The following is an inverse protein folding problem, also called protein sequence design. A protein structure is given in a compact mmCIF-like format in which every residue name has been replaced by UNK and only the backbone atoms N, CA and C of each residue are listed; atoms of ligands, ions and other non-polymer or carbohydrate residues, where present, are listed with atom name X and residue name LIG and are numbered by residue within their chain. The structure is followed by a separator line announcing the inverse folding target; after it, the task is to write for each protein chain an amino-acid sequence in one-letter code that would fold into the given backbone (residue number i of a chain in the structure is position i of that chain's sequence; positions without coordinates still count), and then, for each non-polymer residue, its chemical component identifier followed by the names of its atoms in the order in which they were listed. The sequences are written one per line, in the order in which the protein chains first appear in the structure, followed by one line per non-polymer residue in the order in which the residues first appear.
data_IF_750105643240
#
_entry.id   IF_750105643240
#
_cell.length_a   1.000
_cell.length_b   1.000
_cell.length_c   1.000
_cell.angle_alpha   90.00
_cell.angle_beta   90.00
_cell.angle_gamma   90.00
#
_symmetry.space_group_name_H-M   'P 1'
#
loop_
_entity.id
_entity.type
_entity.pdbx_description
1 polymer ?
#
# COMPACT_ATOMS: atom_id res chain seq x y z
N UNK A 1 -31.07 84.60 -11.91
CA UNK A 1 -32.36 83.72 -11.52
C UNK A 1 -32.32 83.29 -9.91
N UNK A 2 -32.97 84.20 -9.53
CA UNK A 2 -33.45 84.12 -7.96
C UNK A 2 -34.93 83.31 -7.94
N UNK A 3 -34.64 82.31 -7.28
CA UNK A 3 -36.04 80.97 -7.16
C UNK A 3 -36.29 80.71 -5.59
N UNK A 4 -37.56 81.11 -5.00
CA UNK A 4 -37.83 81.34 -3.72
C UNK A 4 -39.04 80.26 -4.03
N UNK A 5 -39.26 79.21 -3.21
CA UNK A 5 -39.56 78.16 -2.66
C UNK A 5 -41.03 78.68 -1.90
N UNK A 6 -42.13 78.86 -2.21
CA UNK A 6 -43.63 79.39 -1.91
C UNK A 6 -44.59 77.81 -1.53
N UNK A 7 -45.19 77.65 -0.34
CA UNK A 7 -45.97 76.87 -0.36
C UNK A 7 -47.25 76.84 -1.17
N UNK A 8 -47.75 75.62 -1.59
CA UNK A 8 -48.95 75.44 -2.93
C UNK A 8 -50.06 76.11 -2.15
N UNK A 9 -50.78 77.41 -3.22
CA UNK A 9 -51.60 78.31 -2.38
C UNK A 9 -52.99 77.81 -3.84
N UNK A 10 -54.16 78.10 -3.41
CA UNK A 10 -55.29 77.51 -4.03
C UNK A 10 -55.34 78.58 -5.27
N UNK A 11 -56.53 77.91 -6.28
CA UNK A 11 -56.13 78.78 -7.84
C UNK A 11 -56.97 80.64 -7.75
N UNK A 12 -57.82 80.54 -6.79
CA UNK A 12 -58.47 81.52 -6.77
C UNK A 12 -57.17 82.57 -5.84
N UNK A 13 -57.09 82.38 -4.91
CA UNK A 13 -55.63 83.01 -4.02
C UNK A 13 -54.80 83.58 -4.60
N UNK A 14 -54.27 82.57 -6.12
CA UNK A 14 -53.12 83.19 -7.30
C UNK A 14 -53.31 84.08 -7.83
N UNK A 15 -55.10 83.96 -8.48
CA UNK A 15 -55.63 85.02 -9.18
C UNK A 15 -55.75 86.58 -8.48
N UNK A 16 -56.20 86.09 -7.50
CA UNK A 16 -56.64 87.63 -6.51
C UNK A 16 -55.22 88.33 -6.37
N UNK A 17 -53.74 87.80 -6.00
CA UNK A 17 -52.76 88.39 -5.70
C UNK A 17 -51.88 89.15 -7.13
N UNK A 18 -52.07 88.07 -7.84
CA UNK A 18 -51.21 88.32 -9.47
C UNK A 18 -52.74 89.41 -9.92
N UNK A 19 -53.53 89.48 -9.91
CA UNK A 19 -54.36 90.14 -10.60
C UNK A 19 -54.76 91.65 -10.14
N UNK A 20 -55.35 91.39 -9.03
CA UNK A 20 -56.13 92.49 -8.09
C UNK A 20 -55.07 93.12 -7.60
N UNK A 21 -54.06 92.37 -6.78
CA UNK A 21 -53.09 93.14 -6.07
C UNK A 21 -52.13 93.74 -6.39
N UNK A 22 -51.59 93.18 -7.85
CA UNK A 22 -50.32 93.71 -8.90
C UNK A 22 -50.94 94.12 -9.97
N UNK A 23 -51.34 93.67 -10.66
CA UNK A 23 -51.95 93.74 -12.09
C UNK A 23 -52.50 94.84 -12.19
N UNK A 24 -53.83 95.15 -11.23
CA UNK A 24 -54.63 96.94 -11.43
C UNK A 24 -54.45 97.41 -10.52
N UNK A 25 -53.00 97.60 -9.84
CA UNK A 25 -52.15 98.76 -8.96
C UNK A 25 -51.16 98.79 -9.51
N UNK A 26 -51.24 98.84 -11.02
CA UNK A 26 -49.79 98.90 -11.97
C UNK A 26 -49.20 100.00 -11.56
N UNK A 27 -50.14 101.17 -11.59
CA UNK A 27 -49.65 102.76 -10.98
C UNK A 27 -48.86 102.73 -9.98
N UNK A 28 -49.21 102.03 -9.03
CA UNK A 28 -48.62 102.38 -7.38
C UNK A 28 -47.19 101.19 -7.61
N UNK A 29 -47.42 100.43 -8.21
CA UNK A 29 -46.25 99.57 -8.32
C UNK A 29 -44.98 99.94 -9.22
N UNK A 30 -45.32 101.14 -10.26
CA UNK A 30 -44.46 101.47 -11.28
C UNK A 30 -44.30 100.77 -12.60
N UNK A 31 -44.99 100.17 -12.58
CA UNK A 31 -45.82 98.78 -13.88
C UNK A 31 -46.27 99.63 -14.71
N UNK A 32 -45.61 99.58 -16.67
CA UNK A 32 -46.58 100.29 -17.22
C UNK A 32 -47.89 99.79 -17.34
N UNK A 33 -49.55 100.56 -18.08
CA UNK A 33 -50.49 100.12 -18.34
C UNK A 33 -49.98 98.73 -19.73
N UNK A 34 -49.20 98.48 -20.20
CA UNK A 34 -49.42 97.63 -21.17
C UNK A 34 -49.01 96.23 -20.51
N UNK A 35 -48.57 96.32 -19.07
CA UNK A 35 -48.22 95.15 -18.50
C UNK A 35 -49.19 93.52 -18.72
N UNK A 36 -48.84 92.85 -18.98
CA UNK A 36 -49.74 91.56 -18.70
C UNK A 36 -49.38 90.10 -17.85
N UNK A 37 -50.67 89.87 -17.81
CA UNK A 37 -50.15 88.47 -16.94
C UNK A 37 -50.79 87.43 -17.82
N UNK A 38 -50.40 85.89 -18.13
CA UNK A 38 -50.22 85.22 -18.60
C UNK A 38 -50.57 84.01 -17.77
N UNK A 39 -51.80 83.38 -17.45
CA UNK A 39 -52.36 82.36 -16.83
C UNK A 39 -52.09 80.84 -17.58
N UNK A 40 -51.05 80.26 -17.71
CA UNK A 40 -51.27 78.74 -17.75
C UNK A 40 -51.82 77.89 -16.98
N UNK A 41 -53.17 77.18 -17.54
CA UNK A 41 -54.10 76.20 -17.03
C UNK A 41 -54.30 74.81 -18.16
N UNK A 42 -53.93 73.77 -17.77
CA UNK A 42 -53.67 72.62 -19.12
C UNK A 42 -53.11 72.80 -20.68
N UNK A 43 -52.06 73.60 -20.56
CA UNK A 43 -51.04 74.16 -21.39
C UNK A 43 -51.79 75.09 -22.39
N UNK A 44 -53.14 75.71 -22.19
CA UNK A 44 -53.83 76.87 -22.40
C UNK A 44 -53.49 78.59 -22.21
N UNK A 45 -53.37 79.24 -23.27
CA UNK A 45 -52.46 80.31 -22.19
C UNK A 45 -53.54 81.14 -22.27
N UNK A 46 -54.04 82.09 -21.03
CA UNK A 46 -54.83 82.98 -20.77
C UNK A 46 -54.10 84.33 -20.62
N UNK A 47 -54.51 85.17 -21.08
CA UNK A 47 -53.66 86.63 -21.10
C UNK A 47 -54.86 87.84 -20.48
N UNK A 48 -53.96 88.77 -19.85
CA UNK A 48 -54.84 89.87 -19.21
C UNK A 48 -54.12 91.28 -18.94
N UNK A 49 -54.49 91.88 -19.64
CA UNK A 49 -53.63 93.27 -19.47
C UNK A 49 -54.07 94.13 -18.34
N UNK A 50 -53.74 95.49 -18.31
CA UNK A 50 -53.51 95.67 -17.29
C UNK A 50 -55.16 96.79 -17.05
N UNK A 51 -54.24 97.63 -18.33
CA UNK A 51 -55.53 98.89 -18.69
C UNK A 51 -56.64 98.07 -19.24
N UNK A 52 -57.16 97.29 -19.85
CA UNK A 52 -58.06 96.40 -21.19
C UNK A 52 -58.56 95.34 -20.29
N UNK A 53 -58.34 94.77 -19.68
CA UNK A 53 -58.49 93.30 -18.73
C UNK A 53 -59.69 93.03 -17.89
N UNK A 54 -60.13 94.78 -17.63
CA UNK A 54 -61.55 94.59 -17.23
C UNK A 54 -62.81 94.77 -18.07
N UNK A 55 -64.09 94.55 -17.41
CA UNK A 55 -65.14 94.88 -18.27
C UNK A 55 -65.21 96.23 -17.35
N UNK A 56 -66.93 97.23 -17.83
CA UNK A 56 -67.01 98.53 -16.82
C UNK A 56 -67.27 97.99 -15.68
N UNK A 57 -67.77 96.79 -15.06
CA UNK A 57 -68.20 95.81 -13.79
C UNK A 57 -66.95 95.93 -13.16
N UNK A 58 -65.80 95.94 -13.54
CA UNK A 58 -64.76 95.38 -12.77
C UNK A 58 -64.35 93.69 -12.14
N UNK A 59 -65.43 93.28 -13.52
CA UNK A 59 -64.94 91.98 -13.44
C UNK A 59 -64.00 91.51 -15.02
N UNK A 60 -63.56 90.65 -14.59
CA UNK A 60 -62.43 90.15 -15.61
C UNK A 60 -63.11 89.62 -17.17
N UNK A 61 -62.61 90.25 -18.33
CA UNK A 61 -62.97 89.86 -19.65
C UNK A 61 -63.33 88.19 -19.85
N UNK A 62 -62.40 87.66 -19.66
CA UNK A 62 -62.31 86.23 -19.39
C UNK A 62 -63.19 85.60 -18.30
N UNK A 63 -64.32 84.96 -18.99
CA UNK A 63 -65.51 84.53 -18.07
C UNK A 63 -65.27 83.51 -17.49
N UNK A 64 -64.35 82.33 -17.66
CA UNK A 64 -63.58 81.30 -17.29
C UNK A 64 -62.60 81.56 -15.86
N UNK A 65 -61.44 82.62 -16.30
CA UNK A 65 -60.72 83.31 -15.14
C UNK A 65 -61.11 83.95 -13.70
N UNK A 66 -62.69 84.90 -14.45
CA UNK A 66 -63.50 85.38 -13.54
C UNK A 66 -64.39 84.24 -12.31
N UNK A 67 -64.45 83.32 -12.94
CA UNK A 67 -64.90 81.54 -12.26
C UNK A 67 -64.04 81.40 -11.48
N UNK A 68 -62.80 81.49 -11.78
CA UNK A 68 -61.94 80.85 -11.23
C UNK A 68 -61.11 81.89 -10.04
N UNK A 69 -61.55 83.18 -10.35
CA UNK A 69 -61.49 84.27 -9.39
C UNK A 69 -62.28 84.14 -7.71
N UNK A 70 -63.90 83.94 -8.73
CA UNK A 70 -64.82 83.80 -7.45
C UNK A 70 -65.04 82.27 -6.66
N UNK A 71 -64.94 81.14 -7.70
CA UNK A 71 -65.50 80.10 -7.00
C UNK A 71 -64.93 79.82 -5.63
N UNK A 72 -64.95 79.81 -4.48
CA UNK A 72 -64.16 79.18 -3.21
C UNK A 72 -63.91 77.29 -3.64
N UNK A 73 -63.04 77.20 -4.81
CA UNK A 73 -63.04 75.84 -4.90
C UNK A 73 -61.50 75.97 -4.42
N UNK A 74 -60.86 74.96 -3.86
CA UNK A 74 -59.63 74.56 -3.77
C UNK A 74 -59.07 74.18 -4.86
N UNK A 75 -59.39 73.98 -6.16
CA UNK A 75 -59.02 73.51 -7.59
C UNK A 75 -57.74 74.07 -7.72
N UNK A 76 -56.42 73.22 -8.00
CA UNK A 76 -55.00 73.70 -7.96
C UNK A 76 -54.36 73.13 -9.80
N UNK A 77 -54.84 73.76 -10.60
CA UNK A 77 -55.51 73.76 -11.85
C UNK A 77 -54.69 74.59 -12.86
N UNK A 78 -54.36 75.52 -11.88
CA UNK A 78 -53.26 76.82 -12.42
C UNK A 78 -51.67 76.10 -12.45
N UNK A 79 -51.09 75.94 -13.63
CA UNK A 79 -49.33 75.50 -14.15
C UNK A 79 -48.68 76.41 -13.61
N UNK A 80 -48.86 77.72 -14.03
CA UNK A 80 -47.91 78.79 -14.75
C UNK A 80 -48.36 79.65 -14.67
N UNK A 81 -47.54 81.07 -13.83
CA UNK A 81 -48.67 82.50 -13.99
C UNK A 81 -47.09 83.34 -14.02
N UNK A 82 -47.18 83.80 -15.34
CA UNK A 82 -46.40 84.61 -15.65
C UNK A 82 -46.61 86.27 -15.89
N UNK A 83 -45.59 86.96 -15.26
CA UNK A 83 -46.26 88.72 -15.11
C UNK A 83 -45.27 89.35 -16.20
N UNK A 84 -45.38 89.99 -16.99
CA UNK A 84 -44.34 90.07 -18.08
C UNK A 84 -44.73 91.98 -18.59
N UNK A 85 -43.78 92.55 -18.92
CA UNK A 85 -44.14 94.39 -18.48
C UNK A 85 -43.26 94.68 -19.88
N UNK A 86 -44.13 95.43 -21.23
CA UNK A 86 -43.56 95.36 -22.57
C UNK A 86 -42.53 96.27 -22.16
N UNK A 87 -42.53 97.24 -21.16
CA UNK A 87 -41.45 98.70 -21.48
C UNK A 87 -40.28 98.30 -20.61
N UNK A 88 -40.45 97.15 -19.64
CA UNK A 88 -39.17 96.68 -18.96
C UNK A 88 -38.38 95.51 -19.81
N UNK A 89 -38.12 95.74 -21.06
CA UNK A 89 -38.32 94.93 -22.31
C UNK A 89 -37.30 93.28 -22.21
N UNK A 90 -36.81 93.51 -20.82
CA UNK A 90 -36.00 91.87 -20.77
C UNK A 90 -35.97 91.14 -18.89
N UNK A 91 -37.49 91.73 -18.68
CA UNK A 91 -37.67 91.00 -16.85
C UNK A 91 -39.13 90.67 -17.16
N UNK A 92 -39.06 89.64 -16.87
CA UNK A 92 -40.74 88.65 -16.36
C UNK A 92 -40.78 88.05 -14.93
N UNK A 93 -41.70 87.92 -14.36
CA UNK A 93 -42.02 86.93 -13.17
C UNK A 93 -42.59 85.77 -13.52
N UNK A 94 -42.31 84.70 -12.86
CA UNK A 94 -42.92 83.36 -13.23
C UNK A 94 -43.21 82.70 -11.69
N UNK A 95 -44.27 82.48 -11.60
CA UNK A 95 -44.90 81.36 -10.88
C UNK A 95 -44.95 79.98 -11.27
N UNK A 96 -44.48 78.96 -10.82
CA UNK A 96 -44.13 77.74 -11.58
C UNK A 96 -44.97 76.70 -10.42
N UNK A 97 -45.96 76.27 -10.65
CA UNK A 97 -46.42 74.98 -9.96
C UNK A 97 -45.57 73.51 -10.00
N UNK A 98 -45.22 73.10 -8.83
CA UNK A 98 -44.38 71.78 -8.85
C UNK A 98 -45.05 70.59 -9.45
N UNK A 99 -45.08 69.74 -9.87
CA UNK A 99 -45.79 68.41 -10.44
C UNK A 99 -46.13 67.74 -8.99
N UNK A 100 -44.92 67.55 -8.59
CA UNK A 100 -44.41 66.66 -7.25
C UNK A 100 -44.64 66.94 -6.36
N UNK A 101 -44.36 68.15 -5.78
CA UNK A 101 -44.07 68.92 -4.76
C UNK A 101 -45.68 70.32 -4.20
N UNK A 102 -45.43 69.96 -2.82
CA UNK A 102 -46.71 70.79 -2.00
C UNK A 102 -45.78 72.39 -2.23
N UNK A 103 -44.54 72.29 -2.79
CA UNK A 103 -43.93 73.42 -2.68
C UNK A 103 -43.73 73.98 -3.83
N UNK A 104 -43.95 75.30 -4.65
CA UNK A 104 -44.26 75.98 -6.21
C UNK A 104 -43.28 76.57 -6.03
N UNK A 105 -42.60 77.53 -7.02
CA UNK A 105 -41.52 78.64 -7.31
C UNK A 105 -41.99 79.72 -8.03
N UNK A 106 -41.34 80.32 -7.52
CA UNK A 106 -41.41 81.92 -7.82
C UNK A 106 -40.10 82.78 -8.59
N UNK A 107 -39.97 82.45 -9.83
CA UNK A 107 -38.38 83.07 -10.26
C UNK A 107 -39.08 84.57 -10.78
N UNK A 108 -37.96 85.25 -10.45
CA UNK A 108 -37.76 86.21 -11.62
C UNK A 108 -36.53 85.75 -12.63
N UNK A 109 -36.90 85.88 -13.84
CA UNK A 109 -36.13 86.27 -14.68
C UNK A 109 -35.64 87.66 -15.64
N UNK A 110 -34.21 87.94 -15.36
CA UNK A 110 -34.27 88.81 -15.99
C UNK A 110 -32.72 89.09 -16.24
N UNK A 111 -32.36 89.63 -18.34
CA UNK A 111 -31.41 89.25 -18.88
C UNK A 111 -30.28 90.87 -18.49
N UNK A 112 -30.80 92.03 -17.66
CA UNK A 112 -30.15 92.81 -17.49
C UNK A 112 -30.00 93.19 -15.81
N UNK A 113 -29.44 93.76 -15.30
CA UNK A 113 -29.37 94.39 -13.61
C UNK A 113 -30.45 94.50 -13.33
N UNK A 114 -31.39 93.98 -12.31
CA UNK A 114 -32.54 93.84 -11.81
C UNK A 114 -32.94 95.60 -11.74
N UNK A 115 -34.13 95.81 -12.50
CA UNK A 115 -35.09 97.34 -12.27
C UNK A 115 -35.74 97.25 -10.63
N UNK A 116 -34.96 98.17 -9.69
CA UNK A 116 -35.57 97.98 -8.64
C UNK A 116 -37.22 98.28 -8.24
N UNK A 117 -37.68 98.02 -9.31
CA UNK A 117 -39.40 98.09 -9.47
C UNK A 117 -39.92 96.69 -9.30
N UNK A 118 -39.15 96.33 -10.00
CA UNK A 118 -39.37 94.74 -10.62
C UNK A 118 -39.10 93.83 -9.26
N UNK A 119 -38.56 93.92 -8.12
CA UNK A 119 -37.34 93.96 -7.22
C UNK A 119 -38.79 93.33 -5.83
N UNK A 120 -39.05 95.02 -6.06
CA UNK A 120 -40.54 95.72 -5.29
C UNK A 120 -41.73 95.21 -5.30
N UNK A 121 -41.94 94.47 -6.38
CA UNK A 121 -43.07 93.40 -7.06
C UNK A 121 -43.26 92.14 -6.62
N UNK A 122 -41.73 91.98 -6.54
CA UNK A 122 -41.13 90.28 -6.21
C UNK A 122 -41.37 90.29 -5.03
N UNK A 123 -41.21 91.05 -3.92
CA UNK A 123 -40.96 91.15 -2.90
C UNK A 123 -42.29 91.42 -2.46
N UNK A 124 -43.52 92.20 -2.91
CA UNK A 124 -44.66 91.77 -2.70
C UNK A 124 -45.86 90.80 -2.92
N UNK A 125 -45.42 89.82 -4.11
CA UNK A 125 -45.78 88.78 -4.35
C UNK A 125 -45.62 87.89 -2.83
N UNK A 126 -44.30 87.92 -2.42
CA UNK A 126 -43.44 86.91 -1.66
C UNK A 126 -44.07 87.00 -0.41
N UNK A 127 -44.59 88.72 0.05
CA UNK A 127 -45.41 88.75 1.64
C UNK A 127 -46.72 87.80 1.34
N UNK A 128 -47.11 88.82 0.12
CA UNK A 128 -48.97 88.23 0.02
C UNK A 128 -49.31 86.92 -0.10
N UNK A 129 -48.12 86.06 -0.88
CA UNK A 129 -48.40 84.44 -0.69
C UNK A 129 -48.28 83.62 0.43
N UNK A 130 -47.28 84.54 1.21
CA UNK A 130 -46.70 84.00 2.75
C UNK A 130 -47.55 84.11 3.71
N UNK A 131 -48.17 85.94 3.81
CA UNK A 131 -48.99 85.86 4.80
C UNK A 131 -50.34 85.37 5.11
N UNK A 132 -50.94 85.12 3.64
CA UNK A 132 -52.32 84.63 3.83
C UNK A 132 -52.39 83.11 4.38
N UNK A 133 -51.85 82.30 4.43
CA UNK A 133 -51.81 81.21 4.88
C UNK A 133 -52.33 81.22 6.57
N UNK A 134 -51.93 82.65 7.57
CA UNK A 134 -52.39 82.50 8.28
C UNK A 134 -53.80 83.03 8.74
N UNK A 135 -54.38 83.49 7.82
CA UNK A 135 -55.33 84.49 7.97
C UNK A 135 -57.51 83.85 7.57
N UNK A 136 -57.12 82.88 7.08
CA UNK A 136 -58.51 81.88 6.42
C UNK A 136 -58.74 81.19 7.37
N UNK A 137 -58.80 81.25 8.84
CA UNK A 137 -60.19 80.12 9.14
C UNK A 137 -59.25 80.37 11.04
N UNK A 138 -60.18 81.91 11.68
CA UNK A 138 -60.62 82.12 12.53
C UNK A 138 -61.50 83.11 13.11
N UNK A 139 -62.56 82.65 13.50
CA UNK A 139 -63.93 83.74 13.70
C UNK A 139 -64.87 83.01 14.63
N UNK A 140 -65.08 82.15 14.45
CA UNK A 140 -65.87 81.29 15.82
C UNK A 140 -66.24 79.82 16.03
N UNK A 141 -65.42 79.15 15.29
CA UNK A 141 -65.35 77.47 15.71
C UNK A 141 -64.17 77.06 16.79
N UNK A 142 -63.68 77.89 17.04
CA UNK A 142 -62.43 77.42 18.10
C UNK A 142 -62.98 76.69 19.47
N UNK A 143 -64.11 77.20 19.93
CA UNK A 143 -64.68 76.23 21.35
C UNK A 143 -65.36 75.07 20.93
N UNK A 144 -65.91 74.72 19.95
CA UNK A 144 -66.35 73.45 19.93
C UNK A 144 -65.31 72.23 19.19
N UNK A 145 -64.23 73.06 18.33
CA UNK A 145 -63.06 72.46 17.92
C UNK A 145 -62.66 71.53 18.79
N UNK A 146 -62.01 72.24 20.09
CA UNK A 146 -61.45 72.23 20.92
C UNK A 146 -62.33 71.21 21.72
N UNK A 147 -63.26 70.60 22.45
CA UNK A 147 -63.90 69.81 22.54
C UNK A 147 -64.09 68.63 21.75
N UNK A 148 -64.05 68.48 20.33
CA UNK A 148 -63.54 67.15 19.71
C UNK A 148 -62.39 67.30 19.68
N UNK A 149 -61.79 68.04 19.61
CA UNK A 149 -60.09 67.42 19.36
C UNK A 149 -59.72 66.82 20.46
N UNK A 150 -60.46 67.03 21.87
CA UNK A 150 -60.12 66.43 22.87
C UNK A 150 -60.34 65.09 23.15
N UNK A 151 -62.07 65.05 22.83
CA UNK A 151 -62.47 63.80 22.80
C UNK A 151 -61.95 63.06 21.54
N UNK A 152 -61.46 63.20 20.22
CA UNK A 152 -60.66 62.73 19.49
C UNK A 152 -59.68 61.91 19.75
N UNK A 153 -58.84 63.07 20.59
CA UNK A 153 -57.26 62.75 21.00
C UNK A 153 -57.84 61.54 22.05
N UNK A 154 -58.63 61.42 23.10
CA UNK A 154 -58.84 60.80 23.94
C UNK A 154 -58.94 59.30 23.84
N UNK A 155 -60.27 59.56 22.20
CA UNK A 155 -60.46 58.34 21.71
C UNK A 155 -59.24 57.46 20.96
N UNK A 156 -58.47 58.50 20.57
CA UNK A 156 -56.53 57.89 19.98
C UNK A 156 -56.18 57.72 20.92
N UNK A 157 -56.03 57.93 22.35
CA UNK A 157 -55.15 57.38 23.15
C UNK A 157 -55.79 56.19 24.07
N UNK A 158 -57.06 55.96 24.01
CA UNK A 158 -57.54 54.76 24.49
C UNK A 158 -57.45 53.60 23.04
N UNK A 159 -57.72 53.91 21.86
CA UNK A 159 -57.13 53.09 20.28
C UNK A 159 -55.63 52.56 20.87
N UNK A 160 -54.81 53.86 20.86
CA UNK A 160 -53.48 53.12 20.69
C UNK A 160 -52.94 52.46 21.98
N UNK A 161 -53.65 52.66 23.43
CA UNK A 161 -53.58 51.58 24.36
C UNK A 161 -54.16 50.17 24.22
N UNK A 162 -55.35 50.26 23.02
CA UNK A 162 -55.83 48.90 23.13
C UNK A 162 -55.13 48.44 22.20
N UNK A 163 -54.61 49.19 20.79
CA UNK A 163 -53.91 48.26 20.39
C UNK A 163 -52.27 47.97 20.33
N UNK A 164 -51.99 48.95 21.25
CA UNK A 164 -50.72 48.06 22.14
C UNK A 164 -50.65 47.08 22.87
N UNK A 165 -51.83 47.38 23.68
CA UNK A 165 -52.12 46.21 24.16
C UNK A 165 -52.64 44.58 23.48
N UNK A 166 -53.23 44.54 22.36
CA UNK A 166 -53.61 43.74 21.59
C UNK A 166 -52.06 43.58 20.99
N UNK A 167 -51.17 44.24 20.41
CA UNK A 167 -49.86 44.20 19.90
C UNK A 167 -48.96 43.09 21.34
N UNK A 168 -49.29 43.34 22.33
CA UNK A 168 -48.71 43.13 23.72
C UNK A 168 -48.99 41.63 23.51
N UNK A 169 -50.13 41.55 23.35
CA UNK A 169 -50.94 40.14 23.85
C UNK A 169 -50.18 39.25 22.99
N UNK A 170 -50.64 39.98 21.30
CA UNK A 170 -49.82 38.65 20.09
C UNK A 170 -48.87 38.83 19.93
N UNK A 171 -47.83 39.35 20.45
CA UNK A 171 -46.07 39.19 20.82
C UNK A 171 -46.10 38.13 21.71
N UNK A 172 -46.89 38.28 22.91
CA UNK A 172 -46.33 37.26 24.32
C UNK A 172 -46.89 35.75 23.66
N UNK A 173 -48.11 35.85 22.81
CA UNK A 173 -48.46 34.43 22.27
C UNK A 173 -47.29 33.78 20.79
N UNK A 174 -46.90 34.90 20.06
CA UNK A 174 -45.73 34.33 19.29
C UNK A 174 -44.96 34.13 19.99
N UNK A 175 -44.10 34.43 21.20
CA UNK A 175 -42.86 34.16 21.69
C UNK A 175 -43.20 32.92 22.46
N UNK A 176 -44.78 32.61 23.27
CA UNK A 176 -44.72 31.38 24.11
C UNK A 176 -45.04 30.35 22.83
N UNK A 177 -45.48 30.53 21.71
CA UNK A 177 -45.59 29.54 20.39
C UNK A 177 -44.11 29.07 19.99
N UNK A 178 -43.25 30.17 19.90
CA UNK A 178 -41.67 29.91 19.14
C UNK A 178 -41.33 29.48 20.14
N UNK A 179 -41.11 29.12 21.28
CA UNK A 179 -40.87 28.95 23.12
C UNK A 179 -40.98 27.18 22.86
N UNK A 180 -42.16 26.84 22.45
CA UNK A 180 -42.35 25.43 22.79
C UNK A 180 -42.17 25.27 21.24
N UNK A 181 -42.39 25.58 20.13
CA UNK A 181 -41.66 25.10 19.09
C UNK A 181 -40.19 24.39 18.82
N UNK A 182 -39.63 25.47 19.78
CA UNK A 182 -37.91 25.49 19.67
C UNK A 182 -37.56 24.26 21.11
N UNK A 183 -38.60 24.36 21.97
CA UNK A 183 -38.21 23.39 22.81
C UNK A 183 -38.78 22.13 22.38
N UNK A 184 -39.72 21.60 21.92
CA UNK A 184 -40.19 20.52 20.96
C UNK A 184 -38.90 20.35 19.63
N UNK A 185 -38.28 20.81 19.13
CA UNK A 185 -37.67 20.60 18.27
C UNK A 185 -36.48 20.40 18.56
N UNK A 186 -36.37 20.96 20.20
CA UNK A 186 -34.66 20.71 20.78
C UNK A 186 -34.67 18.97 21.15
N UNK A 187 -36.06 18.95 21.94
CA UNK A 187 -36.31 17.51 22.24
C UNK A 187 -36.45 16.24 21.21
N UNK A 188 -36.88 16.62 20.01
CA UNK A 188 -36.98 15.85 18.69
C UNK A 188 -35.56 15.55 17.93
N UNK A 189 -34.61 16.87 18.23
CA UNK A 189 -33.12 16.59 17.88
C UNK A 189 -32.43 15.69 18.61
N UNK A 190 -32.81 15.88 20.36
CA UNK A 190 -32.35 15.49 21.13
C UNK A 190 -32.32 13.61 21.17
N UNK A 191 -33.71 13.46 21.78
CA UNK A 191 -33.94 11.59 21.06
C UNK A 191 -34.20 11.37 19.93
N UNK A 192 -33.28 12.22 18.73
CA UNK A 192 -32.77 11.25 17.29
C UNK A 192 -31.06 11.29 17.71
N UNK A 193 -30.52 12.38 18.43
CA UNK A 193 -29.50 12.23 18.56
C UNK A 193 -28.76 10.69 19.37
N UNK A 194 -29.34 10.52 20.84
CA UNK A 194 -29.47 9.58 21.84
C UNK A 194 -29.75 8.69 20.95
N UNK A 195 -31.31 8.31 19.71
CA UNK A 195 -31.21 6.77 19.76
C UNK A 195 -30.00 6.76 18.43
N UNK A 196 -29.22 7.59 17.78
CA UNK A 196 -28.48 7.46 15.99
C UNK A 196 -27.36 6.89 17.32
N UNK A 197 -26.95 7.83 18.23
CA UNK A 197 -25.99 7.28 19.30
C UNK A 197 -25.85 5.60 19.75
N UNK A 198 -27.13 5.67 20.04
CA UNK A 198 -27.26 4.31 20.47
C UNK A 198 -27.57 3.02 19.57
N UNK A 199 -27.84 3.28 18.35
CA UNK A 199 -27.76 2.22 17.49
C UNK A 199 -26.10 2.41 16.34
N UNK A 200 -25.62 3.51 16.99
CA UNK A 200 -23.61 3.20 16.36
C UNK A 200 -23.13 2.43 17.69
N UNK A 201 -23.40 2.82 18.98
CA UNK A 201 -22.90 2.04 19.93
C UNK A 201 -22.94 0.24 19.66
N UNK A 202 -24.03 0.13 19.73
CA UNK A 202 -24.94 -1.11 19.48
C UNK A 202 -24.25 -1.82 17.95
N UNK A 203 -24.16 -1.39 16.98
CA UNK A 203 -23.11 -1.63 15.99
C UNK A 203 -21.86 -1.99 15.81
N UNK A 204 -21.07 -1.05 16.52
CA UNK A 204 -19.93 -0.98 17.58
C UNK A 204 -19.60 -1.95 17.70
N UNK A 205 -20.29 -2.71 18.90
CA UNK A 205 -20.00 -3.61 19.71
C UNK A 205 -20.25 -5.16 18.92
N UNK A 206 -21.22 -4.93 18.36
CA UNK A 206 -21.32 -5.94 17.60
C UNK A 206 -20.31 -6.12 16.36
N UNK A 207 -19.72 -5.39 16.00
CA UNK A 207 -18.58 -5.45 15.12
C UNK A 207 -17.35 -6.30 15.60
N UNK A 208 -17.47 -5.49 17.14
CA UNK A 208 -16.17 -5.81 17.99
C UNK A 208 -16.43 -7.42 18.29
N UNK A 209 -17.43 -8.02 18.56
CA UNK A 209 -17.47 -9.42 18.87
C UNK A 209 -17.17 -10.46 18.28
N UNK A 210 -17.86 -9.64 16.53
CA UNK A 210 -17.92 -10.72 15.49
C UNK A 210 -15.62 -10.56 15.54
N UNK A 211 -15.41 -9.30 15.01
CA UNK A 211 -14.28 -9.36 14.96
C UNK A 211 -13.22 -9.90 16.27
N UNK A 212 -13.52 -10.22 17.44
CA UNK A 212 -12.85 -10.87 18.64
C UNK A 212 -13.09 -12.35 18.40
N UNK A 213 -14.42 -12.50 17.89
CA UNK A 213 -14.98 -14.23 17.80
C UNK A 213 -13.80 -14.82 16.52
N UNK A 214 -13.61 -13.65 15.41
CA UNK A 214 -12.82 -14.29 14.49
C UNK A 214 -11.55 -14.52 14.69
N UNK A 215 -11.08 -13.32 15.20
CA UNK A 215 -9.54 -13.49 15.57
C UNK A 215 -9.12 -15.00 16.50
N UNK A 216 -9.68 -14.91 17.27
CA UNK A 216 -10.19 -16.54 17.99
C UNK A 216 -10.31 -17.76 17.22
N UNK A 217 -10.87 -18.03 16.34
CA UNK A 217 -11.16 -18.88 15.27
C UNK A 217 -9.74 -18.50 14.70
N UNK A 218 -9.24 -17.60 13.84
CA UNK A 218 -8.19 -17.61 13.19
C UNK A 218 -6.66 -17.89 14.10
N UNK A 219 -6.89 -17.59 15.27
CA UNK A 219 -5.55 -18.03 16.37
C UNK A 219 -5.83 -19.67 16.30
N UNK A 220 -6.73 -20.26 16.89
CA UNK A 220 -6.92 -21.79 16.93
C UNK A 220 -6.74 -22.03 15.70
N UNK A 221 -7.07 -22.06 14.48
CA UNK A 221 -6.55 -22.52 13.14
C UNK A 221 -5.32 -22.31 13.19
N UNK A 222 -4.58 -21.52 12.84
CA UNK A 222 -2.94 -20.76 12.81
C UNK A 222 -1.93 -21.93 13.57
N UNK A 223 -2.40 -21.99 14.99
CA UNK A 223 -1.93 -23.21 15.76
C UNK A 223 -1.82 -24.66 15.74
N UNK A 224 -3.36 -24.75 15.12
CA UNK A 224 -3.24 -26.03 14.30
C UNK A 224 -2.72 -26.43 13.00
N UNK A 225 -2.62 -25.21 12.41
CA UNK A 225 -1.51 -25.64 11.46
C UNK A 225 0.07 -25.23 11.41
N UNK A 226 0.25 -24.83 12.41
CA UNK A 226 1.43 -24.41 12.96
C UNK A 226 2.39 -26.18 13.56
N UNK A 227 1.65 -26.67 14.37
CA UNK A 227 1.67 -27.93 14.60
C UNK A 227 1.55 -28.94 13.90
N UNK A 228 0.50 -28.78 12.47
CA UNK A 228 0.39 -29.89 11.64
C UNK A 228 1.76 -29.74 10.68
N UNK A 229 2.13 -28.56 10.54
CA UNK A 229 3.74 -28.32 9.45
C UNK A 229 4.62 -28.57 10.25
N UNK A 230 4.66 -28.52 11.70
CA UNK A 230 5.82 -28.96 12.41
C UNK A 230 6.27 -30.55 11.92
N UNK A 231 5.31 -31.13 12.58
CA UNK A 231 5.13 -32.99 12.40
C UNK A 231 5.47 -33.19 10.86
N UNK A 232 4.71 -32.41 9.86
CA UNK A 232 4.81 -32.56 8.74
C UNK A 232 6.26 -32.23 8.21
N UNK A 233 6.64 -31.58 8.08
CA UNK A 233 8.19 -30.87 7.70
C UNK A 233 9.08 -31.89 8.00
N UNK A 234 9.03 -32.25 9.62
CA UNK A 234 9.78 -33.14 10.34
C UNK A 234 9.84 -34.38 9.90
N UNK A 235 8.67 -34.91 9.45
CA UNK A 235 8.67 -36.69 9.10
C UNK A 235 9.19 -36.24 7.15
N UNK A 236 9.04 -35.06 6.54
CA UNK A 236 9.16 -34.82 4.91
C UNK A 236 10.87 -35.18 4.97
N UNK A 237 11.48 -34.38 5.67
CA UNK A 237 13.13 -33.95 6.09
C UNK A 237 13.51 -35.41 6.61
N UNK A 238 13.27 -36.63 7.72
CA UNK A 238 13.68 -37.64 7.50
C UNK A 238 13.46 -38.61 6.57
N UNK A 239 12.28 -38.35 5.66
CA UNK A 239 11.90 -39.72 5.00
C UNK A 239 12.17 -39.73 3.70
N UNK A 240 12.98 -38.35 3.59
CA UNK A 240 13.56 -37.77 2.34
C UNK A 240 14.98 -38.38 2.36
N UNK A 241 15.77 -38.12 3.85
CA UNK A 241 16.76 -38.56 4.22
C UNK A 241 17.01 -40.28 4.30
N UNK A 242 15.84 -40.89 4.82
CA UNK A 242 15.96 -42.25 4.50
C UNK A 242 16.16 -43.13 3.23
N UNK A 243 15.57 -41.89 2.37
CA UNK A 243 14.92 -42.40 1.06
C UNK A 243 16.03 -41.93 0.33
N UNK A 244 17.25 -41.12 0.44
CA UNK A 244 18.51 -40.83 0.02
C UNK A 244 19.50 -42.02 0.17
N UNK A 245 19.31 -42.37 1.25
CA UNK A 245 20.51 -43.33 2.19
C UNK A 245 20.21 -44.76 1.23
N UNK A 246 18.92 -44.91 1.47
CA UNK A 246 18.50 -46.15 0.71
C UNK A 246 18.94 -45.96 -1.09
N UNK A 247 18.70 -45.18 -1.89
CA UNK A 247 19.25 -44.63 -3.19
C UNK A 247 20.53 -45.19 -3.54
N UNK A 248 21.24 -44.24 -2.36
CA UNK A 248 23.07 -44.68 -2.42
C UNK A 248 23.19 -45.57 -1.81
N UNK A 249 22.76 -46.50 -0.61
CA UNK A 249 22.81 -47.95 -0.56
C UNK A 249 22.57 -48.99 -1.70
N UNK A 250 21.37 -48.95 -2.26
CA UNK A 250 21.11 -49.59 -3.89
C UNK A 250 22.29 -49.30 -4.66
N UNK A 251 22.79 -48.33 -4.91
CA UNK A 251 24.06 -47.92 -5.92
C UNK A 251 24.98 -48.17 -5.12
N UNK A 252 25.93 -48.94 -4.43
CA UNK A 252 27.20 -48.80 -3.94
C UNK A 252 28.26 -49.38 -5.36
N UNK A 253 28.33 -47.54 -5.60
CA UNK A 253 29.64 -47.47 -6.28
C UNK A 253 30.84 -47.18 -5.68
N UNK A 254 32.15 -48.22 -5.90
CA UNK A 254 33.36 -48.16 -5.19
C UNK A 254 33.83 -47.12 -5.57
N UNK A 255 34.53 -46.43 -4.63
CA UNK A 255 35.90 -44.95 -5.40
C UNK A 255 36.23 -45.45 -6.89
N UNK A 256 36.42 -44.55 -7.33
CA UNK A 256 36.58 -44.82 -8.70
C UNK A 256 38.43 -45.43 -9.03
N UNK A 257 38.98 -44.95 -7.72
CA UNK A 257 40.30 -45.81 -7.36
C UNK A 257 40.48 -46.85 -7.26
N UNK A 258 39.62 -47.47 -6.36
CA UNK A 258 39.77 -48.76 -5.92
C UNK A 258 38.63 -50.06 -7.47
N UNK A 259 37.87 -49.44 -8.04
CA UNK A 259 38.21 -50.16 -9.58
C UNK A 259 38.79 -50.05 -10.27
N UNK A 260 39.54 -48.77 -10.54
CA UNK A 260 40.90 -49.00 -11.72
C UNK A 260 41.94 -50.09 -10.84
N UNK A 261 41.98 -49.90 -9.83
CA UNK A 261 43.17 -50.90 -9.44
C UNK A 261 42.98 -52.58 -9.62
N UNK A 262 41.62 -52.39 -8.91
CA UNK A 262 41.29 -54.08 -8.74
C UNK A 262 40.66 -54.46 -10.68
N UNK A 263 40.54 -53.48 -11.31
CA UNK A 263 40.41 -54.11 -13.04
C UNK A 263 41.70 -54.10 -13.50
N UNK A 264 43.19 -53.40 -13.20
CA UNK A 264 44.37 -53.76 -13.59
C UNK A 264 44.86 -55.06 -12.67
N UNK A 265 44.75 -55.37 -11.66
CA UNK A 265 45.02 -56.59 -11.16
C UNK A 265 44.28 -57.85 -11.18
N UNK A 266 43.37 -57.92 -12.03
CA UNK A 266 42.65 -58.64 -13.13
C UNK A 266 43.10 -58.96 -14.19
N UNK A 267 43.39 -57.76 -14.78
CA UNK A 267 44.15 -57.55 -16.25
C UNK A 267 45.47 -58.02 -16.38
N UNK A 268 46.39 -57.70 -15.17
CA UNK A 268 47.24 -58.10 -14.91
C UNK A 268 47.67 -59.84 -14.77
N UNK A 269 46.48 -60.70 -13.72
CA UNK A 269 46.28 -61.93 -13.78
C UNK A 269 45.67 -62.61 -15.26
N UNK A 270 44.86 -61.99 -15.38
CA UNK A 270 45.04 -62.78 -16.93
C UNK A 270 45.81 -62.81 -18.10
N UNK A 271 46.92 -61.87 -17.88
CA UNK A 271 47.89 -61.59 -18.95
C UNK A 271 49.02 -62.91 -18.47
N UNK A 272 49.14 -62.92 -17.20
CA UNK A 272 49.60 -63.86 -16.98
C UNK A 272 49.23 -65.48 -17.24
N UNK A 273 48.05 -65.42 -17.05
CA UNK A 273 47.16 -67.08 -17.14
C UNK A 273 47.24 -67.38 -18.75
N UNK A 274 47.62 -66.22 -19.10
CA UNK A 274 47.15 -66.05 -21.22
C UNK A 274 48.99 -66.53 -21.45
N UNK A 275 49.88 -65.64 -20.94
CA UNK A 275 51.38 -65.75 -21.04
C UNK A 275 51.79 -67.59 -20.80
N UNK A 276 51.37 -67.80 -19.45
CA UNK A 276 51.53 -69.27 -18.64
C UNK A 276 51.05 -70.06 -20.14
N UNK A 277 49.80 -70.23 -20.38
CA UNK A 277 49.20 -71.16 -21.10
C UNK A 277 50.00 -70.91 -22.56
N UNK A 278 49.96 -69.95 -23.31
CA UNK A 278 50.65 -69.37 -24.63
C UNK A 278 51.82 -70.34 -24.31
N UNK A 279 52.64 -69.71 -23.02
CA UNK A 279 53.95 -70.57 -23.13
C UNK A 279 53.99 -71.88 -23.13
N UNK A 280 53.20 -72.83 -22.12
CA UNK A 280 52.93 -74.35 -22.37
C UNK A 280 52.66 -74.85 -23.83
N UNK A 281 52.01 -74.14 -24.76
CA UNK A 281 51.35 -74.47 -25.95
C UNK A 281 52.57 -74.24 -26.94
N UNK A 282 53.43 -73.45 -26.62
CA UNK A 282 54.47 -73.35 -27.57
C UNK A 282 55.78 -74.51 -27.63
N UNK A 283 55.93 -74.67 -25.79
CA UNK A 283 57.00 -75.33 -25.50
C UNK A 283 56.43 -76.94 -26.45
N UNK A 284 54.67 -76.77 -25.87
CA UNK A 284 54.19 -78.92 -26.11
C UNK A 284 53.86 -78.78 -28.16
N UNK A 285 54.20 -78.00 -28.73
CA UNK A 285 54.26 -77.45 -29.94
C UNK A 285 55.67 -77.66 -31.05
N UNK A 286 56.56 -77.11 -30.05
CA UNK A 286 57.89 -77.38 -30.36
C UNK A 286 58.78 -78.32 -30.34
N UNK A 287 58.55 -79.27 -28.91
CA UNK A 287 58.26 -80.65 -28.70
C UNK A 287 57.69 -81.62 -29.60
N UNK A 288 56.27 -81.25 -29.95
CA UNK A 288 56.15 -82.07 -31.05
C UNK A 288 56.44 -82.19 -32.60
N UNK A 289 56.84 -80.92 -32.48
CA UNK A 289 57.69 -80.72 -34.39
C UNK A 289 59.48 -81.62 -34.13
N UNK A 290 59.77 -81.20 -33.18
CA UNK A 290 61.12 -82.00 -32.87
C UNK A 290 60.61 -83.70 -32.65
N UNK A 291 59.95 -83.98 -32.27
CA UNK A 291 59.41 -85.60 -31.92
C UNK A 291 58.86 -86.40 -33.29
N UNK A 292 57.93 -85.47 -34.33
CA UNK A 292 57.44 -85.92 -35.47
C UNK A 292 58.29 -85.38 -36.97
N UNK A 293 59.25 -84.22 -36.54
CA UNK A 293 59.89 -84.18 -37.78
C UNK A 293 61.14 -85.10 -37.70
N UNK A 294 61.75 -85.76 -36.94
CA UNK A 294 62.66 -86.64 -36.77
C UNK A 294 62.21 -88.08 -36.62
N UNK A 295 61.45 -88.36 -37.49
CA UNK A 295 61.13 -89.91 -37.32
C UNK A 295 62.41 -90.98 -38.18
N UNK A 296 63.01 -91.26 -37.63
CA UNK A 296 64.21 -92.28 -38.23
C UNK A 296 64.33 -92.41 -39.50
N UNK A 297 64.11 -91.71 -40.48
CA UNK A 297 63.74 -92.27 -41.95
C UNK A 297 63.12 -90.59 -42.68
N UNK A 298 63.94 -89.53 -43.09
CA UNK A 298 63.44 -88.80 -44.25
C UNK A 298 64.40 -88.49 -45.56
N UNK A 299 63.63 -89.14 -46.22
CA UNK A 299 64.38 -88.55 -47.41
C UNK A 299 63.97 -87.34 -48.25
N UNK A 300 65.58 -86.29 -48.17
CA UNK A 300 65.43 -85.50 -48.71
C UNK A 300 64.56 -85.12 -50.54
N UNK A 301 63.63 -85.23 -50.98
CA UNK A 301 63.65 -84.80 -52.37
C UNK A 301 64.37 -83.81 -52.97
N UNK A 302 65.44 -83.75 -53.56
CA UNK A 302 65.48 -82.25 -53.94
C UNK A 302 65.53 -82.65 -55.62
N UNK A 303 65.04 -81.91 -56.58
CA UNK A 303 64.91 -81.72 -58.36
C UNK A 303 66.14 -82.52 -59.15
N UNK A 304 66.97 -82.56 -58.49
CA UNK A 304 68.13 -82.92 -59.05
C UNK A 304 69.18 -83.51 -58.98
N UNK A 305 69.04 -85.29 -59.15
CA UNK A 305 70.12 -85.99 -58.35
C UNK A 305 69.77 -86.69 -57.26
N UNK A 306 70.08 -88.10 -56.95
CA UNK A 306 69.85 -88.37 -55.68
C UNK A 306 71.41 -88.82 -55.23
N UNK A 307 72.02 -87.99 -54.13
CA UNK A 307 72.75 -88.70 -53.74
C UNK A 307 72.42 -89.19 -52.33
N UNK A 308 72.37 -90.27 -51.99
CA UNK A 308 72.12 -91.11 -50.40
C UNK A 308 73.12 -89.96 -49.75
N UNK A 309 71.95 -89.40 -48.69
CA UNK A 309 72.41 -88.22 -47.73
C UNK A 309 73.48 -90.09 -46.35
N UNK A 310 74.05 -90.05 -46.47
CA UNK A 310 75.24 -90.74 -45.96
C UNK A 310 74.57 -91.14 -44.49
N UNK A 311 74.20 -92.35 -43.39
CA UNK A 311 73.18 -92.10 -42.16
C UNK A 311 74.11 -91.61 -41.54
N UNK A 312 76.06 -90.93 -41.48
CA UNK A 312 76.66 -90.53 -40.84
C UNK A 312 76.36 -88.90 -40.56
N UNK A 313 75.47 -88.24 -42.08
CA UNK A 313 75.06 -86.97 -41.85
C UNK A 313 74.04 -86.34 -41.41
N UNK A 314 72.92 -87.43 -41.07
CA UNK A 314 71.63 -87.38 -40.69
C UNK A 314 71.98 -87.56 -39.31
N UNK A 315 72.47 -88.83 -39.15
CA UNK A 315 73.18 -88.88 -37.09
C UNK A 315 73.91 -88.04 -36.79
N UNK A 316 74.81 -87.36 -37.60
CA UNK A 316 75.75 -86.16 -36.90
C UNK A 316 74.41 -85.06 -36.66
N UNK A 317 73.54 -84.56 -37.56
CA UNK A 317 72.87 -83.10 -37.62
C UNK A 317 71.82 -83.85 -35.98
N UNK A 318 71.26 -85.08 -36.09
CA UNK A 318 71.06 -85.69 -35.11
C UNK A 318 71.55 -85.80 -33.96
N UNK A 319 72.97 -85.68 -33.39
CA UNK A 319 73.87 -85.86 -32.50
C UNK A 319 73.68 -84.20 -32.43
N UNK A 320 74.02 -83.22 -33.17
CA UNK A 320 74.05 -82.29 -32.77
C UNK A 320 73.00 -81.35 -32.02
N UNK A 321 71.87 -81.88 -32.83
CA UNK A 321 70.70 -81.77 -31.70
C UNK A 321 70.06 -81.70 -29.89
N UNK A 322 70.91 -83.31 -30.44
CA UNK A 322 70.44 -84.10 -28.72
C UNK A 322 71.65 -83.90 -28.03
N UNK A 323 72.99 -83.19 -28.53
CA UNK A 323 74.28 -82.22 -27.61
C UNK A 323 74.01 -81.29 -27.54
N UNK A 324 72.86 -80.73 -28.05
CA UNK A 324 72.13 -78.96 -27.86
C UNK A 324 71.13 -79.13 -26.58
N UNK A 325 71.97 -78.30 -25.77
CA UNK A 325 71.01 -77.90 -24.41
C UNK A 325 69.75 -77.33 -24.59
N UNK A 326 69.15 -77.40 -25.53
CA UNK A 326 67.92 -76.88 -26.14
C UNK A 326 66.75 -77.84 -26.06
N UNK A 327 66.69 -79.09 -25.60
CA UNK A 327 65.95 -79.84 -25.25
C UNK A 327 65.66 -79.56 -23.56
N UNK A 328 66.73 -79.59 -22.84
CA UNK A 328 66.29 -79.52 -21.38
C UNK A 328 66.15 -78.17 -21.24
N UNK A 329 66.40 -76.97 -22.20
CA UNK A 329 65.84 -75.66 -22.11
C UNK A 329 64.54 -75.75 -22.55
N UNK A 330 63.22 -76.92 -23.52
CA UNK A 330 62.15 -76.96 -23.66
C UNK A 330 61.36 -77.75 -22.47
N UNK A 331 62.24 -78.32 -21.85
CA UNK A 331 61.69 -78.97 -20.89
C UNK A 331 61.41 -78.08 -19.26
N UNK A 332 62.57 -77.18 -19.87
CA UNK A 332 61.83 -76.03 -17.99
C UNK A 332 61.72 -75.07 -18.41
N UNK A 333 61.21 -74.52 -19.80
CA UNK A 333 60.54 -73.19 -20.20
C UNK A 333 58.99 -73.71 -20.07
N UNK A 334 58.70 -74.84 -20.03
CA UNK A 334 57.42 -76.20 -20.17
C UNK A 334 57.12 -76.07 -18.72
N UNK A 335 58.08 -76.41 -18.00
CA UNK A 335 57.98 -76.13 -16.19
C UNK A 335 57.15 -74.77 -15.99
N UNK A 336 58.75 -74.05 -16.16
CA UNK A 336 58.12 -72.71 -15.61
C UNK A 336 56.71 -72.20 -16.41
N UNK A 337 56.63 -72.67 -17.36
CA UNK A 337 55.01 -71.66 -18.07
C UNK A 337 54.01 -72.44 -16.94
N UNK A 338 53.86 -73.90 -17.47
CA UNK A 338 52.78 -74.42 -16.48
C UNK A 338 52.73 -74.06 -15.03
N UNK A 339 53.90 -74.48 -14.33
CA UNK A 339 53.79 -73.51 -13.21
C UNK A 339 53.20 -71.77 -12.65
N UNK A 340 53.83 -71.08 -13.72
CA UNK A 340 52.78 -70.09 -13.75
C UNK A 340 51.22 -70.08 -14.41
N UNK A 341 50.86 -70.91 -14.97
CA UNK A 341 49.72 -71.35 -15.80
C UNK A 341 48.99 -71.74 -14.28
N UNK A 342 49.28 -72.39 -13.56
CA UNK A 342 48.85 -72.88 -11.81
C UNK A 342 48.71 -71.96 -10.78
N UNK A 343 50.07 -71.11 -10.50
CA UNK A 343 49.96 -70.44 -9.71
C UNK A 343 48.91 -69.22 -10.05
N UNK A 344 48.75 -68.83 -10.85
CA UNK A 344 47.93 -67.77 -11.81
C UNK A 344 46.81 -68.04 -11.39
N UNK A 345 45.95 -69.28 -11.99
CA UNK A 345 44.74 -69.43 -11.60
C UNK A 345 44.49 -69.99 -10.37
N UNK A 346 45.30 -70.31 -8.98
CA UNK A 346 45.45 -70.51 -7.63
C UNK A 346 45.13 -69.09 -7.21
N UNK A 347 45.74 -67.84 -7.75
CA UNK A 347 46.21 -67.07 -7.35
C UNK A 347 44.31 -66.02 -7.44
N UNK A 348 43.92 -66.19 -8.70
CA UNK A 348 42.60 -65.56 -9.22
C UNK A 348 41.66 -65.98 -8.70
N UNK A 349 42.01 -67.50 -7.79
CA UNK A 349 40.29 -68.21 -7.26
C UNK A 349 40.62 -67.58 -5.80
N UNK A 350 41.95 -67.37 -5.24
CA UNK A 350 41.90 -66.81 -4.11
C UNK A 350 41.43 -65.35 -4.28
N UNK A 351 41.76 -64.82 -4.94
CA UNK A 351 41.75 -63.15 -5.07
C UNK A 351 39.93 -62.90 -5.20
N UNK A 352 39.26 -63.76 -6.09
CA UNK A 352 38.05 -63.71 -6.04
C UNK A 352 37.21 -64.11 -5.10
N UNK A 353 37.57 -64.92 -4.32
CA UNK A 353 36.92 -65.48 -2.99
C UNK A 353 37.21 -64.13 -1.85
N UNK A 354 38.30 -63.69 -2.18
CA UNK A 354 38.86 -62.82 -1.33
C UNK A 354 38.22 -61.41 -1.72
N UNK A 355 37.72 -60.93 -2.77
CA UNK A 355 37.32 -59.41 -3.35
C UNK A 355 35.32 -60.11 -3.06
N UNK A 356 34.83 -61.00 -3.46
CA UNK A 356 33.50 -61.57 -3.21
C UNK A 356 33.33 -61.02 -1.80
N UNK A 357 33.77 -61.64 -0.91
CA UNK A 357 33.92 -61.86 0.75
C UNK A 357 34.24 -59.97 1.18
N UNK A 358 34.72 -59.45 0.74
CA UNK A 358 34.89 -57.84 0.80
C UNK A 358 33.38 -57.26 0.10
N UNK A 359 33.13 -57.72 -0.79
CA UNK A 359 31.77 -57.10 -1.19
C UNK A 359 30.40 -57.28 -0.44
N UNK A 360 30.73 -58.69 0.25
CA UNK A 360 29.23 -59.03 0.80
C UNK A 360 29.48 -58.57 2.18
N UNK A 361 30.84 -58.49 2.68
CA UNK A 361 30.91 -57.69 3.77
C UNK A 361 30.22 -56.07 4.32
N UNK A 362 31.00 -55.71 2.97
CA UNK A 362 30.15 -54.05 2.88
C UNK A 362 29.23 -53.84 2.36
N UNK A 363 28.48 -55.07 1.87
CA UNK A 363 27.13 -55.08 1.72
C UNK A 363 26.04 -54.83 3.21
N UNK A 364 26.18 -56.27 3.38
CA UNK A 364 25.98 -56.47 5.21
C UNK A 364 26.17 -55.08 5.85
N UNK A 365 27.09 -54.66 6.16
CA UNK A 365 27.45 -53.26 7.19
C UNK A 365 26.68 -52.35 6.34
N UNK A 366 26.27 -52.53 5.00
CA UNK A 366 25.24 -51.00 4.80
C UNK A 366 24.40 -51.24 5.06
N UNK A 367 23.88 -52.89 4.84
CA UNK A 367 22.28 -52.96 5.51
C UNK A 367 22.14 -52.84 6.91
N UNK A 368 22.79 -52.97 7.88
CA UNK A 368 23.18 -52.93 9.17
C UNK A 368 22.72 -51.56 9.29
N UNK A 369 24.21 -50.93 8.66
CA UNK A 369 23.74 -49.10 8.85
C UNK A 369 22.33 -48.90 8.73
N UNK A 370 21.82 -48.92 7.48
CA UNK A 370 20.17 -48.75 6.97
C UNK A 370 19.48 -48.77 8.25
N UNK A 371 19.26 -50.44 8.76
CA UNK A 371 18.75 -51.18 9.60
C UNK A 371 18.83 -49.73 11.27
N UNK A 372 20.42 -49.82 11.19
CA UNK A 372 20.54 -49.00 12.30
C UNK A 372 19.99 -47.38 11.83
N UNK A 373 19.92 -47.13 11.54
CA UNK A 373 19.24 -45.83 11.20
C UNK A 373 17.82 -45.84 10.80
N UNK A 374 17.13 -46.79 10.49
CA UNK A 374 15.87 -46.65 10.78
C UNK A 374 15.32 -47.08 11.94
N UNK A 375 16.75 -47.69 13.10
CA UNK A 375 16.04 -47.43 14.71
C UNK A 375 16.23 -46.50 15.88
N UNK A 376 17.55 -45.84 14.90
CA UNK A 376 17.80 -44.78 15.33
C UNK A 376 16.20 -43.78 15.56
N UNK A 377 15.76 -43.38 13.78
CA UNK A 377 15.00 -42.58 13.96
C UNK A 377 13.68 -43.05 14.44
N UNK A 378 13.05 -44.19 14.78
CA UNK A 378 12.20 -44.76 15.21
C UNK A 378 12.17 -44.54 17.18
N UNK A 379 13.65 -44.24 17.44
CA UNK A 379 13.83 -44.00 18.66
C UNK A 379 13.54 -42.47 19.20
N UNK A 380 14.39 -41.64 17.82
CA UNK A 380 14.03 -40.26 18.20
C UNK A 380 12.56 -39.91 17.69
N UNK A 381 11.73 -40.43 17.00
CA UNK A 381 9.85 -40.09 17.02
C UNK A 381 9.84 -40.82 18.39
N UNK A 382 9.66 -41.46 18.91
CA UNK A 382 9.54 -41.81 19.67
C UNK A 382 9.37 -41.00 21.07
N UNK A 383 10.72 -40.84 21.08
CA UNK A 383 10.93 -39.31 22.20
C UNK A 383 10.41 -38.25 21.82
N UNK A 384 10.32 -38.07 20.79
CA UNK A 384 9.38 -36.44 20.29
C UNK A 384 7.60 -37.09 21.12
N UNK A 385 7.32 -37.78 19.99
CA UNK A 385 6.30 -37.99 20.32
C UNK A 385 5.45 -38.14 22.10
N UNK A 386 6.97 -38.72 22.63
CA UNK A 386 6.50 -39.06 24.25
C UNK A 386 6.47 -38.07 24.94
N UNK A 387 7.61 -37.03 24.12
CA UNK A 387 7.59 -35.82 24.83
C UNK A 387 6.41 -34.60 24.83
N UNK A 388 5.52 -34.80 23.49
CA UNK A 388 4.70 -34.37 23.15
C UNK A 388 3.39 -34.49 23.70
N UNK A 389 3.39 -35.20 24.11
CA UNK A 389 1.79 -36.34 24.45
C UNK A 389 2.11 -36.62 26.07
N UNK A 390 3.24 -36.79 27.00
CA UNK A 390 3.49 -37.13 28.08
C UNK A 390 4.69 -36.40 28.83
N UNK A 391 3.86 -34.97 29.76
CA UNK A 391 5.15 -34.31 30.72
C UNK A 391 5.84 -35.19 31.60
N UNK A 392 6.57 -35.77 31.08
CA UNK A 392 7.39 -37.06 32.24
C UNK A 392 8.76 -37.78 31.18
N UNK A 393 9.38 -38.06 32.09
CA UNK A 393 10.77 -38.70 31.71
C UNK A 393 10.52 -39.97 30.74
N UNK A 394 11.23 -40.19 29.75
CA UNK A 394 11.17 -41.53 29.41
C UNK A 394 11.41 -42.51 30.06
N UNK A 395 10.71 -43.86 30.17
CA UNK A 395 11.56 -44.56 30.76
C UNK A 395 12.94 -45.38 30.19
N UNK A 396 13.96 -45.46 30.81
CA UNK A 396 15.30 -44.94 30.11
C UNK A 396 15.57 -46.80 29.49
N UNK A 397 14.73 -47.36 30.44
CA UNK A 397 15.03 -49.28 30.08
C UNK A 397 14.65 -49.25 28.41
N UNK A 398 13.63 -48.45 28.25
CA UNK A 398 13.02 -48.51 26.72
C UNK A 398 13.34 -47.85 25.50
N UNK A 399 14.72 -46.45 25.73
CA UNK A 399 15.34 -45.66 25.08
C UNK A 399 16.97 -47.02 25.17
N UNK A 400 17.11 -47.09 26.09
CA UNK A 400 18.38 -47.82 25.91
C UNK A 400 17.84 -49.31 24.76
N UNK A 401 17.01 -49.78 25.14
CA UNK A 401 16.81 -50.94 24.01
C UNK A 401 16.77 -50.61 22.77
N UNK A 402 16.55 -49.50 22.39
CA UNK A 402 16.42 -48.92 21.29
C UNK A 402 17.66 -48.25 20.40
N UNK A 403 18.94 -47.90 21.46
CA UNK A 403 19.89 -46.79 21.16
C UNK A 403 20.86 -48.33 21.30
N UNK A 404 20.68 -49.10 22.06
CA UNK A 404 21.88 -50.28 22.29
C UNK A 404 22.24 -50.69 20.53
N UNK A 405 23.76 -50.96 20.96
CA UNK A 405 24.36 -51.70 19.94
C UNK A 405 23.83 -50.79 18.34
N UNK A 406 23.29 -49.40 18.53
CA UNK A 406 23.53 -48.69 17.35
C UNK A 406 24.72 -47.94 16.61
N UNK A 407 25.22 -48.72 15.15
CA UNK A 407 26.38 -48.18 15.21
C UNK A 407 27.36 -48.52 15.44
N UNK A 408 27.20 -49.97 16.93
CA UNK A 408 28.52 -50.76 17.08
C UNK A 408 28.78 -52.16 16.44
N UNK A 409 29.44 -52.15 15.52
CA UNK A 409 30.15 -53.67 15.29
C UNK A 409 30.16 -54.76 16.55
N UNK A 410 29.14 -55.75 16.86
CA UNK A 410 28.69 -56.28 18.46
C UNK A 410 29.95 -57.23 18.32
N UNK A 411 31.05 -57.32 17.48
CA UNK A 411 31.88 -58.39 17.25
C UNK A 411 33.17 -57.92 17.08
N UNK A 412 33.93 -56.53 17.29
CA UNK A 412 34.70 -55.69 18.20
C UNK A 412 34.79 -55.66 19.51
N UNK A 413 36.07 -56.75 20.00
CA UNK A 413 36.41 -56.30 21.20
C UNK A 413 37.52 -55.17 20.68
N UNK A 414 37.91 -54.24 21.63
CA UNK A 414 38.62 -52.57 21.64
C UNK A 414 39.97 -53.09 21.04
N UNK A 415 39.96 -53.97 20.18
CA UNK A 415 41.61 -53.80 20.18
C UNK A 415 41.94 -52.72 19.18
N UNK A 416 42.30 -51.99 20.18
CA UNK A 416 43.27 -50.72 19.37
C UNK A 416 44.29 -50.80 18.08
N UNK A 417 44.16 -49.98 17.26
CA UNK A 417 44.49 -50.05 15.73
C UNK A 417 45.93 -50.30 16.01
N UNK A 418 46.67 -51.42 16.43
CA UNK A 418 47.46 -51.64 16.62
C UNK A 418 48.51 -52.02 14.74
N UNK A 419 49.36 -50.84 14.94
CA UNK A 419 50.23 -50.77 13.60
C UNK A 419 50.39 -51.98 13.13
N UNK A 420 50.72 -52.41 11.93
CA UNK A 420 50.90 -53.65 11.19
C UNK A 420 52.48 -53.97 11.25
N UNK A 421 52.94 -52.28 11.55
CA UNK A 421 54.19 -52.44 12.50
C UNK A 421 54.86 -53.03 13.79
N UNK A 422 53.62 -53.05 14.30
CA UNK A 422 53.31 -53.24 15.78
C UNK A 422 52.96 -54.65 16.09
N UNK A 423 52.37 -55.18 14.98
CA UNK A 423 52.13 -57.04 14.97
C UNK A 423 52.89 -57.30 14.30
N UNK A 424 53.56 -56.81 13.53
CA UNK A 424 55.48 -57.50 13.69
C UNK A 424 56.36 -57.71 14.66
N UNK A 425 56.13 -56.49 15.32
CA UNK A 425 57.23 -56.28 16.54
C UNK A 425 56.54 -57.17 17.50
N UNK A 426 55.18 -57.37 17.61
CA UNK A 426 54.71 -58.22 18.75
C UNK A 426 54.28 -59.58 18.51
N UNK A 427 54.63 -60.42 16.81
CA UNK A 427 55.04 -61.24 16.77
C UNK A 427 56.03 -61.35 16.67
N UNK A 428 57.09 -60.69 16.71
CA UNK A 428 58.69 -60.65 16.70
C UNK A 428 59.35 -61.30 18.00
N UNK A 429 58.69 -60.42 18.87
CA UNK A 429 58.98 -60.67 20.34
C UNK A 429 58.65 -61.45 20.88
N UNK A 430 57.50 -61.93 20.17
CA UNK A 430 56.73 -63.40 20.81
C UNK A 430 57.37 -64.78 20.18
N UNK A 431 58.33 -64.34 19.03
CA UNK A 431 58.79 -65.38 18.53
C UNK A 431 60.12 -65.56 19.04
N UNK A 432 61.17 -64.93 19.45
CA UNK A 432 62.37 -64.67 19.99
C UNK A 432 62.31 -65.12 21.15
N UNK A 433 62.91 -66.19 21.26
CA UNK A 433 63.13 -67.47 22.68
C UNK A 433 63.83 -66.58 23.75
N UNK A 434 64.70 -66.12 23.14
CA UNK A 434 65.75 -64.68 24.22
C UNK A 434 66.53 -64.16 23.26
N UNK A 435 66.87 -62.53 23.63
CA UNK A 435 67.87 -61.57 23.10
C UNK A 435 68.83 -61.75 24.03
N UNK A 436 69.99 -61.44 23.72
CA UNK A 436 71.33 -61.31 24.30
C UNK A 436 71.90 -60.13 24.33
N UNK A 437 71.58 -58.80 24.27
CA UNK A 437 71.90 -57.73 24.47
C UNK A 437 72.89 -57.09 25.33
N UNK A 438 74.37 -56.90 24.59
CA UNK A 438 75.84 -56.39 25.21
C UNK A 438 75.60 -54.89 25.52
N UNK A 439 74.95 -54.81 26.81
CA UNK A 439 75.58 -53.48 27.16
C UNK A 439 76.49 -52.88 27.95
N UNK A 440 77.20 -52.28 27.45
CA UNK A 440 78.98 -51.18 28.00
C UNK A 440 79.15 -52.30 29.20
N UNK A 441 78.72 -52.59 30.49
CA UNK A 441 79.39 -53.42 31.71
C UNK A 441 78.67 -54.60 32.21
N UNK A 442 77.28 -55.32 31.52
CA UNK A 442 76.97 -56.34 31.61
C UNK A 442 76.05 -57.40 30.64
N UNK A 443 75.44 -58.20 30.13
CA UNK A 443 74.56 -59.16 29.97
C UNK A 443 73.23 -59.03 30.32
N UNK A 444 72.52 -58.75 29.45
CA UNK A 444 71.12 -59.03 30.15
C UNK A 444 70.28 -59.80 29.03
N UNK A 445 69.89 -60.64 29.89
CA UNK A 445 69.14 -61.95 29.10
C UNK A 445 67.42 -61.69 29.09
N UNK A 446 67.05 -60.97 28.29
CA UNK A 446 65.55 -61.20 28.37
C UNK A 446 64.88 -62.07 27.27
N UNK A 447 63.98 -62.72 28.01
CA UNK A 447 63.09 -63.81 27.64
C UNK A 447 61.33 -63.35 27.33
N UNK A 448 61.17 -63.55 25.74
CA UNK A 448 60.40 -62.76 25.44
C UNK A 448 58.73 -63.50 25.95
N UNK A 449 58.63 -64.72 26.12
CA UNK A 449 57.68 -65.40 26.79
C UNK A 449 57.14 -64.57 28.46
N UNK A 450 58.11 -63.78 28.58
CA UNK A 450 57.74 -63.32 30.86
C UNK A 450 57.21 -61.86 30.31
N UNK A 451 57.48 -61.71 29.26
CA UNK A 451 57.12 -59.75 28.56
C UNK A 451 55.74 -59.32 28.62
N UNK A 452 54.86 -60.73 28.08
CA UNK A 452 53.49 -60.73 27.17
C UNK A 452 52.91 -60.69 28.68
N UNK A 453 52.98 -61.20 29.76
CA UNK A 453 51.86 -61.34 30.87
C UNK A 453 51.82 -59.90 31.78
N UNK A 454 52.86 -58.75 31.54
CA UNK A 454 52.56 -57.72 32.40
C UNK A 454 51.48 -56.89 31.73
N UNK A 455 50.54 -56.61 32.61
CA UNK A 455 49.90 -55.58 32.82
C UNK A 455 49.71 -54.05 32.59
N UNK A 456 49.95 -53.34 31.83
CA UNK A 456 50.47 -51.76 30.95
C UNK A 456 49.85 -51.23 32.48
N UNK A 457 51.10 -50.54 33.13
CA UNK A 457 51.28 -49.39 34.17
C UNK A 457 50.38 -48.17 33.28
N UNK A 458 49.12 -47.42 34.21
CA UNK A 458 48.31 -46.65 34.07
C UNK A 458 49.42 -45.49 34.23
N UNK A 459 50.22 -43.92 33.20
CA UNK A 459 51.05 -43.27 33.66
C UNK A 459 50.14 -41.94 33.92
N UNK A 460 50.12 -41.73 35.57
CA UNK A 460 49.35 -40.83 35.66
C UNK A 460 50.14 -38.86 35.09
N UNK A 461 49.36 -38.45 34.47
CA UNK A 461 49.06 -37.28 33.58
C UNK A 461 49.56 -36.37 34.46
N UNK A 462 50.32 -36.03 36.04
CA UNK A 462 49.87 -34.56 36.55
C UNK A 462 51.09 -33.59 36.06
N UNK A 463 50.82 -32.21 35.79
CA UNK A 463 51.22 -31.25 35.10
C UNK A 463 51.00 -31.05 33.67
#
# INVERSE_FOLDING_TARGET
MTAIAIPRVSDNLLIQVFMNDILFKYEELGLDGTSTVSVTIARNAFNVQAINGLNENGSLKDEFLESLRTSASDSCSIEKIVLNDTTKRYGSITYQRSPDSLVDKLVITSNQIFPADLVAVYTRLQEKLQMNIISASTGEIQSDLFGAHHEVLTKLEGLNASLIDKQHEKVRALDAEKSQFLDQKNDEFTTKHQTLEADYISKMQKLEKEHKARDKELDVRAKLIEDADNTTARRKTTTSMLEDVQKKAKYFNFSSSVTLRSLWAVVLAALLLVAGAYGTYLSAFELKTLYYEYPSGLTLVTESGYKEVTKEAVEAQQAAIKESNYIWFLYVRAFFSSALFISSTIYMIKWFNSWANRIAQQELENQRFVRDLNRAHLAVEMCLEWNDKKDGDIPERLLDSLTEGLFKDKTQPNHEISHPVEQLASALIRSTESIKLPLGSGELDINGKKLSNQKPVQLETDK
#
